data_IF_819055308225
#
_entry.id   IF_819055308225
#
_cell.length_a   1.000
_cell.length_b   1.000
_cell.length_c   1.000
_cell.angle_alpha   90.00
_cell.angle_beta   90.00
_cell.angle_gamma   90.00
#
_symmetry.space_group_name_H-M   'P 1'
#
loop_
_entity.id
_entity.type
_entity.pdbx_description
1 polymer ?
#
# COMPACT_ATOMS: atom_id res chain seq x y z
N UNK A 1 7.10 -9.68 -8.20
CA UNK A 1 6.03 -8.17 -7.40
C UNK A 1 5.51 -9.31 -6.47
N UNK A 2 4.23 -9.63 -6.73
CA UNK A 2 3.13 -10.19 -5.98
C UNK A 2 3.99 -11.28 -4.31
N UNK A 3 4.80 -11.85 -4.56
CA UNK A 3 5.98 -12.17 -3.36
C UNK A 3 6.58 -11.01 -2.44
N UNK A 4 6.96 -10.38 -3.04
CA UNK A 4 7.92 -9.07 -2.36
C UNK A 4 6.64 -7.86 -1.47
N UNK A 5 5.90 -7.96 -2.17
CA UNK A 5 4.85 -6.95 -2.32
C UNK A 5 4.11 -7.69 -0.76
N UNK A 6 3.71 -9.10 -0.52
CA UNK A 6 3.48 -10.18 0.32
C UNK A 6 4.70 -10.03 1.62
N UNK A 7 5.55 -10.13 1.16
CA UNK A 7 6.45 -10.14 2.51
C UNK A 7 7.16 -8.56 3.23
N UNK A 8 6.74 -7.49 2.30
CA UNK A 8 6.91 -6.44 2.59
C UNK A 8 5.66 -5.35 4.09
N UNK A 9 4.23 -5.83 3.42
CA UNK A 9 3.40 -6.52 4.17
C UNK A 9 3.25 -7.04 5.38
N UNK A 10 3.83 -8.00 4.96
CA UNK A 10 3.68 -9.21 6.79
C UNK A 10 5.52 -8.20 7.44
N UNK A 11 6.31 -7.58 7.08
CA UNK A 11 7.34 -7.22 7.98
C UNK A 11 6.55 -5.96 8.60
N UNK A 12 6.28 -5.05 7.35
CA UNK A 12 5.38 -4.03 8.17
C UNK A 12 4.53 -3.96 9.06
N UNK A 13 3.59 -5.03 9.11
CA UNK A 13 2.51 -5.36 9.65
C UNK A 13 3.41 -5.99 11.31
N UNK A 14 4.24 -6.64 11.17
CA UNK A 14 5.37 -7.34 12.21
C UNK A 14 6.03 -5.78 13.12
N UNK A 15 5.96 -4.96 12.34
CA UNK A 15 6.56 -3.58 13.15
C UNK A 15 6.08 -3.01 13.99
N UNK A 16 4.61 -2.72 13.23
CA UNK A 16 3.60 -1.95 14.08
C UNK A 16 3.38 -2.66 15.25
N UNK A 17 3.23 -3.56 15.83
CA UNK A 17 3.45 -4.78 16.68
C UNK A 17 4.13 -5.24 17.84
N UNK A 18 5.51 -4.17 16.69
CA UNK A 18 6.92 -4.85 17.81
C UNK A 18 7.32 -3.46 19.08
N UNK A 19 7.87 -3.91 19.47
CA UNK A 19 8.73 -3.22 20.96
C UNK A 19 9.62 -2.77 20.54
N UNK A 20 9.50 -1.08 20.18
CA UNK A 20 11.19 -0.74 20.34
C UNK A 20 12.54 -0.55 20.71
N UNK A 21 12.43 -1.33 22.44
CA UNK A 21 13.19 -1.76 23.51
C UNK A 21 13.60 -2.96 22.23
N UNK A 22 12.80 -3.67 22.16
CA UNK A 22 13.76 -5.26 22.38
C UNK A 22 14.46 -5.37 21.22
N UNK A 23 15.67 -6.21 21.33
CA UNK A 23 16.80 -6.24 20.78
C UNK A 23 16.99 -6.35 18.96
N UNK A 24 15.97 -7.20 18.65
CA UNK A 24 15.80 -7.65 17.21
C UNK A 24 14.87 -6.84 16.99
N UNK A 25 14.44 -5.42 17.06
CA UNK A 25 13.39 -4.41 16.37
C UNK A 25 14.67 -4.09 15.23
N UNK A 26 16.20 -3.64 15.57
CA UNK A 26 16.82 -3.22 14.15
C UNK A 26 16.78 -4.08 13.30
N UNK A 27 16.64 -5.37 13.52
CA UNK A 27 17.00 -6.09 12.31
C UNK A 27 15.63 -6.34 11.72
N UNK A 28 14.09 -6.20 12.15
CA UNK A 28 12.87 -6.36 11.96
C UNK A 28 12.65 -5.05 10.52
N UNK A 29 13.14 -3.78 11.52
CA UNK A 29 13.58 -2.61 10.36
C UNK A 29 13.98 -2.51 9.32
N UNK A 30 14.88 -3.32 9.43
CA UNK A 30 15.78 -3.64 8.02
C UNK A 30 15.75 -5.01 7.28
N UNK A 31 14.49 -5.70 7.42
CA UNK A 31 14.01 -6.66 6.78
C UNK A 31 12.62 -5.66 6.01
N UNK A 32 11.82 -4.74 7.11
CA UNK A 32 10.94 -4.45 6.34
C UNK A 32 11.63 -3.45 5.29
N UNK A 33 12.83 -2.65 5.54
CA UNK A 33 13.52 -1.98 4.06
C UNK A 33 13.94 -2.42 3.54
N UNK A 34 14.35 -3.63 3.62
CA UNK A 34 14.82 -4.47 2.62
C UNK A 34 13.80 -4.88 1.67
N UNK A 35 12.81 -5.58 1.83
CA UNK A 35 11.43 -5.60 1.35
C UNK A 35 10.61 -4.87 0.09
N UNK A 36 10.59 -3.31 0.85
CA UNK A 36 10.49 -2.23 0.34
C UNK A 36 11.15 -1.98 -0.47
N UNK A 37 12.56 -2.19 -0.88
CA UNK A 37 13.21 -1.62 -1.89
C UNK A 37 13.43 -2.88 -2.90
N UNK A 38 13.14 -4.05 -2.44
CA UNK A 38 12.44 -5.52 -3.53
C UNK A 38 11.70 -4.99 -4.11
N UNK A 39 10.53 -4.28 -3.61
CA UNK A 39 9.21 -3.88 -4.35
C UNK A 39 10.04 -3.01 -5.40
N UNK A 40 9.59 -1.56 -4.49
CA UNK A 40 10.83 -0.84 -5.59
C UNK A 40 11.45 -0.79 -6.63
N UNK A 41 12.07 -2.13 -6.79
CA UNK A 41 12.80 -2.51 -8.01
C UNK A 41 12.84 -2.88 -8.85
N UNK A 42 11.52 -4.56 -8.15
CA UNK A 42 10.71 -4.96 -8.86
C UNK A 42 9.74 -4.08 -9.91
N UNK A 43 9.45 -3.15 -9.40
CA UNK A 43 8.22 -2.58 -10.04
C UNK A 43 8.44 -1.29 -10.52
N UNK A 44 9.87 -0.42 -10.63
CA UNK A 44 10.73 -0.08 -11.68
C UNK A 44 10.99 -1.13 -12.66
N UNK A 45 11.31 -2.29 -12.44
CA UNK A 45 12.26 -3.04 -13.78
C UNK A 45 10.11 -3.45 -14.54
N UNK A 46 9.22 -4.19 -14.03
CA UNK A 46 7.89 -4.16 -14.59
C UNK A 46 7.54 -2.70 -15.75
N UNK A 47 7.54 -1.21 -14.80
CA UNK A 47 7.51 -0.78 -15.32
C UNK A 47 8.74 -0.14 -16.59
N UNK A 48 9.70 -0.79 -16.70
CA UNK A 48 10.78 -0.48 -17.71
C UNK A 48 10.77 -1.39 -18.87
N UNK A 49 9.81 -2.68 -18.53
CA UNK A 49 9.55 -3.49 -19.58
C UNK A 49 8.57 -3.18 -21.19
N UNK A 50 9.02 -3.38 -22.27
CA UNK A 50 8.04 -3.00 -23.43
C UNK A 50 7.21 -3.94 -23.02
N UNK A 51 5.75 -3.40 -23.74
CA UNK A 51 4.73 -3.89 -23.70
C UNK A 51 4.51 -5.24 -25.33
N UNK A 52 4.74 -6.55 -25.04
CA UNK A 52 4.78 -6.98 -26.23
C UNK A 52 2.96 -7.22 -26.52
N UNK A 53 2.33 -7.91 -25.48
CA UNK A 53 1.31 -8.51 -25.77
C UNK A 53 0.33 -7.13 -25.23
N UNK A 54 -1.23 -7.12 -25.32
CA UNK A 54 -2.21 -6.39 -24.43
C UNK A 54 -2.56 -6.98 -23.09
N UNK A 55 -2.39 -7.90 -23.02
CA UNK A 55 -2.55 -8.23 -21.53
C UNK A 55 -1.18 -7.44 -20.51
N UNK A 56 -0.34 -7.42 -21.07
CA UNK A 56 0.79 -6.97 -20.22
C UNK A 56 0.76 -5.08 -19.62
N UNK A 57 0.14 -4.39 -20.65
CA UNK A 57 -0.31 -3.31 -20.02
C UNK A 57 -0.87 -3.29 -18.43
N UNK A 58 -1.94 -3.82 -18.30
CA UNK A 58 -2.25 -4.01 -16.96
C UNK A 58 -1.52 -4.25 -15.67
N UNK A 59 -1.01 -5.29 -15.99
CA UNK A 59 0.28 -5.95 -14.93
C UNK A 59 1.41 -4.50 -14.80
N UNK A 60 1.56 -3.94 -16.37
CA UNK A 60 2.53 -2.74 -15.87
C UNK A 60 2.11 -1.04 -15.36
N UNK A 61 1.09 -1.19 -15.40
CA UNK A 61 -0.05 -0.65 -14.76
C UNK A 61 0.18 -0.49 -13.45
N UNK A 62 -0.59 -1.68 -12.90
CA UNK A 62 -0.46 -2.08 -11.58
C UNK A 62 1.27 -1.64 -10.93
N UNK A 63 2.23 -2.11 -12.17
CA UNK A 63 3.20 -2.39 -11.46
C UNK A 63 3.80 -0.67 -10.82
N UNK A 64 3.25 0.40 -11.81
CA UNK A 64 3.71 1.66 -11.70
C UNK A 64 2.91 2.47 -10.56
N UNK A 65 1.46 1.82 -10.04
CA UNK A 65 0.69 2.05 -9.24
C UNK A 65 1.13 1.87 -7.74
N UNK A 66 1.69 0.56 -7.27
CA UNK A 66 1.97 -0.10 -6.57
C UNK A 66 3.61 0.92 -6.26
N UNK A 67 4.37 1.11 -7.27
CA UNK A 67 5.39 2.31 -6.81
C UNK A 67 4.90 3.52 -6.48
N UNK A 68 4.02 4.15 -6.77
CA UNK A 68 3.58 5.46 -6.44
C UNK A 68 2.83 5.37 -4.75
N UNK A 69 2.36 4.41 -4.98
CA UNK A 69 1.38 4.14 -3.28
C UNK A 69 2.89 4.17 -2.30
N UNK A 70 3.61 2.80 -2.74
CA UNK A 70 4.40 2.97 -1.28
C UNK A 70 5.62 4.44 -1.30
N UNK A 71 5.78 5.01 -2.61
CA UNK A 71 6.58 6.34 -2.70
C UNK A 71 6.02 7.69 -2.17
N UNK A 72 4.46 7.13 -1.95
CA UNK A 72 3.86 8.52 -1.44
C UNK A 72 4.01 9.35 0.21
N UNK A 73 4.49 10.49 -0.19
CA UNK A 73 5.00 11.06 1.22
C UNK A 73 4.19 11.93 1.35
N UNK A 74 2.74 11.54 1.23
CA UNK A 74 1.35 12.25 2.31
C UNK A 74 0.48 11.21 2.05
N UNK A 75 -0.44 10.91 3.09
CA UNK A 75 -1.97 10.24 3.19
C UNK A 75 -2.61 10.53 2.26
N UNK A 76 -3.66 12.08 1.87
CA UNK A 76 -3.63 12.48 0.44
C UNK A 76 -3.39 12.14 -0.66
N UNK A 77 -2.37 11.65 -0.85
CA UNK A 77 -1.35 11.35 -1.73
C UNK A 77 -1.54 9.86 -2.08
N UNK A 78 -1.56 9.49 -1.41
CA UNK A 78 -1.56 7.99 -0.93
C UNK A 78 -2.82 7.63 -1.68
N UNK A 79 -4.17 8.14 -0.47
CA UNK A 79 -5.75 7.67 -0.66
C UNK A 79 -6.14 8.05 -2.81
N UNK A 80 -5.55 9.21 -3.03
CA UNK A 80 -5.82 9.79 -4.28
C UNK A 80 -5.15 8.62 -5.28
N UNK A 81 -4.35 7.89 -4.89
CA UNK A 81 -3.31 7.09 -5.61
C UNK A 81 -4.08 5.61 -5.57
N UNK A 82 -4.29 5.41 -4.33
CA UNK A 82 -5.31 4.17 -4.47
C UNK A 82 -6.56 3.89 -4.85
N UNK A 83 -7.31 5.14 -4.73
CA UNK A 83 -8.79 5.11 -5.49
C UNK A 83 -8.36 5.21 -7.12
N UNK A 84 -7.59 5.26 -7.75
CA UNK A 84 -7.43 5.06 -9.05
C UNK A 84 -7.59 3.12 -9.54
N UNK A 85 -7.63 2.57 -8.85
CA UNK A 85 -8.38 0.85 -9.10
C UNK A 85 -9.31 0.98 -8.62
N UNK A 86 -10.19 1.40 -8.11
CA UNK A 86 -12.07 1.54 -8.19
C UNK A 86 -12.18 2.35 -9.50
N UNK A 87 -11.70 3.93 -9.42
CA UNK A 87 -12.55 4.67 -10.16
C UNK A 87 -12.05 4.56 -11.65
N UNK A 88 -11.21 3.64 -12.03
CA UNK A 88 -9.93 3.46 -13.28
C UNK A 88 -9.99 1.88 -13.28
N UNK A 89 -11.25 0.94 -12.99
CA UNK A 89 -10.69 -0.43 -12.84
C UNK A 89 -10.35 -0.99 -14.39
N UNK A 90 -10.80 -0.37 -14.98
CA UNK A 90 -11.11 -1.04 -16.86
C UNK A 90 -8.87 -0.94 -17.20
N UNK A 91 -8.88 0.09 -16.50
CA UNK A 91 -7.23 0.42 -16.68
C UNK A 91 -6.17 -0.32 -16.03
N UNK A 92 -6.54 -1.19 -15.08
CA UNK A 92 -6.10 -2.52 -14.30
C UNK A 92 -6.48 -4.02 -14.70
N UNK A 93 -7.43 -3.70 -15.44
CA UNK A 93 -8.54 -5.62 -16.15
C UNK A 93 -8.02 -6.00 -17.07
N UNK A 94 -8.01 -7.17 -17.56
CA UNK A 94 -8.02 -7.61 -18.42
C UNK A 94 -9.23 -7.77 -19.04
N UNK A 95 -9.28 -8.09 -20.23
CA UNK A 95 -11.35 -8.49 -20.56
C UNK A 95 -11.21 -9.18 -21.59
N UNK A 96 -10.20 -9.59 -22.02
CA UNK A 96 -10.05 -10.69 -22.85
C UNK A 96 -10.11 -12.09 -22.64
N UNK A 97 -10.24 -13.23 -23.55
CA UNK A 97 -10.00 -14.33 -23.23
C UNK A 97 -9.17 -15.19 -23.21
N UNK A 98 -8.91 -16.24 -22.71
CA UNK A 98 -7.81 -17.34 -22.99
C UNK A 98 -6.38 -17.50 -21.83
N UNK A 99 -5.84 -18.58 -22.06
CA UNK A 99 -5.15 -19.33 -20.67
C UNK A 99 -4.08 -18.13 -20.19
N UNK A 100 -3.42 -17.57 -21.27
CA UNK A 100 -2.70 -16.22 -20.61
C UNK A 100 -3.05 -15.36 -19.77
N UNK A 101 -4.46 -14.65 -20.33
CA UNK A 101 -5.79 -13.77 -19.59
C UNK A 101 -5.76 -14.34 -18.34
N UNK A 102 -5.95 -15.29 -17.97
CA UNK A 102 -6.33 -16.16 -16.50
C UNK A 102 -5.48 -16.11 -15.95
N UNK A 103 -4.02 -16.76 -16.44
CA UNK A 103 -2.77 -16.29 -15.43
C UNK A 103 -3.05 -14.67 -14.86
N UNK A 104 -2.97 -13.91 -16.01
CA UNK A 104 -3.10 -11.77 -15.87
C UNK A 104 -3.91 -12.14 -14.74
N UNK A 105 -4.78 -12.18 -15.02
CA UNK A 105 -5.95 -12.06 -14.16
C UNK A 105 -5.75 -12.41 -12.62
N UNK A 106 -5.69 -13.54 -12.61
CA UNK A 106 -5.27 -14.11 -11.33
C UNK A 106 -3.96 -13.04 -10.21
N UNK A 107 -2.81 -12.79 -11.77
CA UNK A 107 -1.56 -11.72 -11.02
C UNK A 107 -2.25 -10.59 -10.68
N UNK A 108 -3.29 -9.78 -11.39
CA UNK A 108 -3.58 -8.49 -11.06
C UNK A 108 -4.83 -8.46 -9.66
N UNK A 109 -5.19 -9.70 -9.60
CA UNK A 109 -6.21 -10.09 -8.35
C UNK A 109 -5.49 -9.68 -6.90
N UNK A 110 -4.34 -10.17 -7.16
CA UNK A 110 -3.53 -10.92 -6.12
C UNK A 110 -3.06 -9.14 -6.02
N UNK A 111 -2.40 -8.72 -7.24
CA UNK A 111 -1.59 -7.26 -7.00
C UNK A 111 -2.55 -6.50 -5.87
N UNK A 112 -4.15 -6.26 -6.54
CA UNK A 112 -4.88 -5.13 -5.94
C UNK A 112 -4.91 -5.51 -4.80
N UNK A 113 -5.24 -6.88 -4.49
CA UNK A 113 -5.75 -7.33 -2.84
C UNK A 113 -4.55 -6.86 -1.98
N UNK A 114 -3.31 -6.94 -2.59
CA UNK A 114 -2.53 -6.27 -1.55
C UNK A 114 -2.15 -5.01 -1.47
N UNK A 115 -2.18 -4.16 -2.76
CA UNK A 115 -2.54 -2.87 -2.82
C UNK A 115 -3.38 -2.16 -1.84
N UNK A 116 -4.74 -3.17 -1.35
CA UNK A 116 -5.53 -2.76 -0.71
C UNK A 116 -5.14 -3.20 1.07
N UNK A 117 -3.97 -4.21 1.07
CA UNK A 117 -3.49 -4.41 2.35
C UNK A 117 -2.72 -3.25 3.25
N UNK A 118 -1.95 -2.76 1.59
CA UNK A 118 -0.75 -1.56 2.45
C UNK A 118 -2.06 -0.64 2.23
N UNK A 119 -2.88 -0.12 1.98
CA UNK A 119 -3.91 1.06 3.02
C UNK A 119 -4.24 0.81 4.05
N UNK A 120 -4.10 -0.69 4.86
CA UNK A 120 -4.62 -0.96 5.70
C UNK A 120 -3.19 -0.67 6.92
N UNK A 121 -1.99 -0.21 6.63
CA UNK A 121 -1.26 -0.51 7.20
C UNK A 121 -0.72 1.10 7.65
N UNK A 122 -0.31 1.43 9.18
CA UNK A 122 -0.25 2.49 9.90
C UNK A 122 1.15 3.28 9.46
N UNK A 123 2.04 2.64 8.55
CA UNK A 123 3.12 3.44 7.74
C UNK A 123 2.30 4.81 7.16
N UNK A 124 1.19 4.60 6.12
CA UNK A 124 0.92 5.87 5.21
C UNK A 124 -0.05 6.44 6.01
N UNK A 125 -0.58 6.74 7.51
CA UNK A 125 -1.01 7.14 8.32
C UNK A 125 -0.73 8.48 9.01
N UNK A 126 -0.96 9.71 8.29
CA UNK A 126 -0.09 11.34 8.82
C UNK A 126 -0.01 11.05 10.20
N UNK A 127 0.36 11.14 11.52
CA UNK A 127 0.61 11.06 13.09
C UNK A 127 0.25 12.45 13.61
N UNK A 128 0.70 13.41 12.82
CA UNK A 128 0.23 14.81 13.16
C UNK A 128 -1.00 14.89 13.26
N UNK A 129 -1.82 14.56 11.81
CA UNK A 129 -3.53 14.64 11.75
C UNK A 129 -3.76 13.89 13.02
N UNK A 130 -3.71 12.54 13.23
CA UNK A 130 -4.22 11.20 14.46
C UNK A 130 -3.68 12.30 15.71
N UNK A 131 -3.13 12.90 16.27
CA UNK A 131 -2.33 13.43 17.46
C UNK A 131 -2.94 14.72 17.87
N UNK A 132 -3.69 15.76 16.60
CA UNK A 132 -4.71 16.48 16.10
C UNK A 132 -6.32 16.48 16.48
N UNK A 133 -6.82 15.24 16.02
CA UNK A 133 -7.94 14.59 16.29
C UNK A 133 -8.12 14.28 17.27
N UNK A 134 -7.71 13.86 17.99
CA UNK A 134 -7.50 13.31 19.51
C UNK A 134 -7.54 13.86 20.38
N UNK A 135 -6.71 15.15 19.97
CA UNK A 135 -6.61 16.70 21.25
C UNK A 135 -8.04 17.23 21.32
N UNK A 136 -8.52 17.45 19.78
CA UNK A 136 -9.90 18.28 19.77
C UNK A 136 -11.21 17.09 20.54
N UNK A 137 -10.74 15.73 20.19
CA UNK A 137 -12.34 14.99 20.72
C UNK A 137 -12.03 14.99 22.38
N UNK A 138 -10.99 15.34 23.00
CA UNK A 138 -10.59 15.35 24.31
C UNK A 138 -10.64 16.40 24.55
N UNK A 139 -10.92 17.60 24.19
CA UNK A 139 -10.98 18.87 24.31
C UNK A 139 -12.39 19.47 24.40
N UNK A 140 -13.63 18.71 23.29
CA UNK A 140 -14.84 18.26 23.58
C UNK A 140 -15.41 18.05 24.62
N UNK A 141 -15.04 16.40 24.91
CA UNK A 141 -15.86 15.88 25.83
C UNK A 141 -15.50 16.61 27.36
N UNK A 142 -14.67 17.35 27.47
CA UNK A 142 -14.22 18.08 28.61
C UNK A 142 -15.23 19.00 28.95
N UNK A 143 -15.66 19.98 27.57
CA UNK A 143 -16.43 20.77 27.27
C UNK A 143 -17.83 20.56 27.12
N UNK A 144 -18.22 19.40 27.14
CA UNK A 144 -19.60 18.93 27.10
C UNK A 144 -19.70 18.54 28.76
N UNK A 145 -18.39 18.04 29.62
CA UNK A 145 -18.30 17.84 30.97
C UNK A 145 -18.86 18.93 31.43
N UNK A 146 -18.75 20.03 31.27
CA UNK A 146 -18.17 21.32 31.84
C UNK A 146 -19.87 21.92 31.77
N UNK A 147 -20.80 21.49 30.93
CA UNK A 147 -22.01 22.15 30.43
C UNK A 147 -23.30 21.56 31.29
N UNK A 148 -22.47 20.52 31.62
CA UNK A 148 -23.62 19.15 32.57
C UNK A 148 -23.83 19.84 33.95
N UNK A 149 -23.62 20.79 34.41
CA UNK A 149 -23.79 21.23 35.52
C UNK A 149 -24.26 22.39 35.98
#
# INVERSE_FOLDING_TARGET
>A
MNIALAAYIEFERDLEHADCFDPAFLSWTTDAEGARAEVLSLSGRIAALPVQRREDLPLKRSAILTRAVIESATEVAFTDLHRLLGTHAELFACLDAGVTVIRTRQMLRICHEQIDAIAELGEFNDPVAAWAEQSSDAEQSALIAACAI
#
